data_IF_281693255765
#
_entry.id   IF_281693255765
#
_cell.length_a   1.000
_cell.length_b   1.000
_cell.length_c   1.000
_cell.angle_alpha   90.00
_cell.angle_beta   90.00
_cell.angle_gamma   90.00
#
_symmetry.space_group_name_H-M   'P 1'
#
loop_
_entity.id
_entity.type
_entity.pdbx_description
1 polymer ?
#
# COMPACT_ATOMS: atom_id res chain seq x y z
N UNK A 1 -4.57 -7.20 40.99
CA UNK A 1 -6.28 -6.78 40.50
C UNK A 1 -6.69 -7.22 39.30
N UNK A 2 -7.50 -8.21 39.93
CA UNK A 2 -8.31 -8.89 38.75
C UNK A 2 -9.39 -8.02 37.83
N UNK A 3 -9.25 -8.32 36.95
CA UNK A 3 -10.46 -7.55 35.55
C UNK A 3 -11.66 -8.29 35.69
N UNK A 4 -13.03 -7.65 35.43
CA UNK A 4 -14.29 -8.14 35.28
C UNK A 4 -13.65 -8.44 33.35
N UNK A 5 -14.00 -9.49 32.58
CA UNK A 5 -14.14 -9.75 31.86
C UNK A 5 -14.74 -8.10 30.45
N UNK A 6 -15.47 -7.78 30.99
CA UNK A 6 -16.55 -6.46 30.75
C UNK A 6 -15.34 -5.40 30.67
N UNK A 7 -14.29 -5.30 31.50
CA UNK A 7 -13.51 -4.13 31.89
C UNK A 7 -12.33 -4.47 30.66
N UNK A 8 -11.86 -6.28 31.20
CA UNK A 8 -10.86 -6.86 30.58
C UNK A 8 -11.04 -6.23 28.55
N UNK A 9 -12.17 -6.51 28.48
CA UNK A 9 -12.88 -6.31 26.62
C UNK A 9 -12.61 -4.78 26.03
N UNK A 10 -12.61 -3.38 27.14
CA UNK A 10 -12.57 -2.50 27.29
C UNK A 10 -10.96 -1.83 27.23
N UNK A 11 -10.05 -2.41 28.09
CA UNK A 11 -8.65 -2.17 28.08
C UNK A 11 -8.31 -2.75 26.56
N UNK A 12 -8.71 -3.47 26.58
CA UNK A 12 -8.12 -4.36 24.85
C UNK A 12 -8.21 -3.04 23.91
N UNK A 13 -9.82 -2.86 23.77
CA UNK A 13 -10.14 -2.19 23.04
C UNK A 13 -9.53 -0.41 22.84
N UNK A 14 -9.13 -0.03 24.00
CA UNK A 14 -8.50 1.01 24.07
C UNK A 14 -7.24 1.16 23.92
N UNK A 15 -6.58 0.33 23.52
CA UNK A 15 -4.97 -0.39 23.47
C UNK A 15 -5.46 -0.23 21.95
N UNK A 16 -6.14 -0.57 21.15
CA UNK A 16 -6.40 -0.79 19.55
C UNK A 16 -6.40 0.63 19.38
N UNK A 17 -7.25 1.82 20.12
CA UNK A 17 -7.01 3.27 19.58
C UNK A 17 -5.53 3.65 19.63
N UNK A 18 -4.94 3.32 20.80
CA UNK A 18 -4.00 4.20 20.84
C UNK A 18 -1.81 3.63 20.31
N UNK A 19 -2.38 3.11 19.39
CA UNK A 19 -1.08 2.49 19.13
C UNK A 19 -1.74 2.40 17.45
N UNK A 20 -0.13 2.48 16.57
CA UNK A 20 -0.31 2.91 14.92
C UNK A 20 -0.99 2.29 14.23
N UNK A 21 -1.70 2.49 13.12
CA UNK A 21 -2.33 1.73 12.06
C UNK A 21 -1.61 0.26 11.35
N UNK A 22 -0.83 0.32 11.14
CA UNK A 22 0.46 -0.68 10.93
C UNK A 22 1.01 -1.66 11.79
N UNK A 23 0.54 -1.68 13.04
CA UNK A 23 0.73 -2.76 14.17
C UNK A 23 0.23 -3.76 14.06
N UNK A 24 0.81 -5.06 14.04
CA UNK A 24 0.41 -6.53 14.06
C UNK A 24 0.15 -6.61 15.65
N UNK A 25 -1.00 -7.28 16.39
CA UNK A 25 -0.91 -7.28 17.60
C UNK A 25 -1.33 -9.04 17.90
N UNK A 26 -0.85 -9.84 18.79
CA UNK A 26 -0.72 -11.11 19.52
C UNK A 26 -0.93 -10.69 21.14
N UNK A 27 -1.78 -11.51 21.46
CA UNK A 27 -2.38 -11.47 22.82
C UNK A 27 -1.80 -13.38 23.07
N UNK A 28 -1.52 -13.33 24.62
CA UNK A 28 -1.59 -14.16 25.12
C UNK A 28 -2.35 -14.61 26.27
N UNK A 29 -2.80 -15.61 26.28
CA UNK A 29 -3.93 -15.68 27.65
C UNK A 29 -3.07 -17.20 28.63
N UNK A 30 -2.76 -16.81 29.92
CA UNK A 30 -2.13 -17.91 30.65
C UNK A 30 -3.72 -18.19 31.61
N UNK A 31 -4.16 -19.45 31.75
CA UNK A 31 -4.82 -19.68 32.58
C UNK A 31 -4.36 -19.79 33.97
N UNK A 32 -4.44 -19.41 35.14
CA UNK A 32 -3.74 -19.28 36.17
C UNK A 32 -3.49 -20.65 36.99
N UNK A 33 -4.69 -21.37 37.17
CA UNK A 33 -4.82 -22.51 37.61
C UNK A 33 -4.70 -24.09 36.89
N UNK A 34 -4.45 -24.09 35.73
CA UNK A 34 -4.36 -25.23 34.78
C UNK A 34 -2.68 -24.98 34.26
N UNK A 35 -2.60 -23.97 33.95
CA UNK A 35 -1.20 -23.34 33.17
C UNK A 35 -1.50 -23.44 31.38
N UNK A 36 -2.73 -23.77 31.35
CA UNK A 36 -2.76 -23.80 29.91
C UNK A 36 -2.94 -22.26 29.03
N UNK A 37 -1.94 -22.34 27.89
CA UNK A 37 -1.43 -20.94 27.28
C UNK A 37 -2.06 -21.09 25.99
N UNK A 38 -2.90 -19.64 25.83
CA UNK A 38 -3.66 -19.90 24.75
C UNK A 38 -3.29 -18.44 23.77
N UNK A 39 -2.73 -18.44 22.37
CA UNK A 39 -2.04 -17.25 21.98
C UNK A 39 -2.74 -17.10 20.76
N UNK A 40 -3.42 -15.72 19.93
CA UNK A 40 -4.24 -15.27 19.38
C UNK A 40 -3.42 -13.86 18.41
N UNK A 41 -3.80 -13.98 17.42
CA UNK A 41 -2.93 -12.81 16.79
C UNK A 41 -4.64 -11.69 16.22
N UNK A 42 -4.97 -11.45 17.27
CA UNK A 42 -6.16 -10.85 17.33
C UNK A 42 -6.18 -10.06 18.52
N UNK A 43 -6.60 -8.51 18.48
CA UNK A 43 -6.54 -7.69 19.68
C UNK A 43 -7.86 -8.08 20.78
N UNK A 44 -8.18 -9.47 20.92
CA UNK A 44 -9.66 -9.55 21.54
C UNK A 44 -10.03 -10.77 22.37
N UNK A 45 -10.60 -10.51 23.62
CA UNK A 45 -10.76 -12.02 24.29
C UNK A 45 -11.79 -12.81 23.33
N UNK A 46 -11.52 -14.41 23.16
CA UNK A 46 -12.25 -15.52 22.75
C UNK A 46 -13.80 -15.37 23.36
N UNK A 47 -14.49 -15.45 23.04
CA UNK A 47 -15.77 -15.76 23.47
C UNK A 47 -15.94 -17.11 24.02
N UNK A 48 -14.90 -18.46 23.83
CA UNK A 48 -14.47 -19.87 24.20
C UNK A 48 -13.91 -19.80 25.23
N UNK A 49 -13.14 -19.48 25.50
CA UNK A 49 -12.17 -19.75 27.24
C UNK A 49 -13.11 -20.24 27.99
N UNK A 50 -12.30 -20.99 29.29
CA UNK A 50 -13.10 -21.68 29.68
C UNK A 50 -13.39 -20.99 31.06
N UNK A 51 -14.03 -20.79 32.33
CA UNK A 51 -14.63 -20.15 32.93
C UNK A 51 -13.10 -19.96 34.10
N UNK A 52 -12.44 -18.78 34.47
CA UNK A 52 -11.61 -19.03 35.31
C UNK A 52 -10.78 -18.04 35.49
N UNK A 53 -9.61 -17.84 36.10
CA UNK A 53 -8.84 -16.68 36.35
C UNK A 53 -7.46 -16.43 34.90
N UNK A 54 -7.36 -15.90 34.34
CA UNK A 54 -6.33 -15.88 33.23
C UNK A 54 -5.30 -14.42 32.96
N UNK A 55 -4.25 -14.78 32.80
CA UNK A 55 -3.09 -13.57 32.39
C UNK A 55 -3.10 -13.26 31.06
N UNK A 56 -3.66 -11.86 30.75
CA UNK A 56 -3.19 -11.32 29.43
C UNK A 56 -1.93 -10.73 29.22
N UNK A 57 -1.08 -11.40 28.61
CA UNK A 57 -0.16 -10.67 27.87
C UNK A 57 -0.34 -9.93 26.59
N UNK A 58 -0.11 -8.85 26.11
CA UNK A 58 -0.19 -8.09 24.84
C UNK A 58 0.94 -7.53 24.40
N UNK A 59 1.30 -8.28 22.75
CA UNK A 59 2.82 -7.89 22.25
C UNK A 59 2.16 -6.95 20.84
N UNK A 60 3.17 -6.04 20.82
CA UNK A 60 2.84 -5.49 19.37
C UNK A 60 3.92 -6.12 18.67
N UNK A 61 3.37 -6.60 17.09
CA UNK A 61 4.58 -6.79 16.26
C UNK A 61 4.91 -5.97 15.41
N UNK A 62 6.03 -5.26 15.61
CA UNK A 62 7.09 -4.43 14.02
C UNK A 62 7.74 -5.36 13.49
N UNK A 63 8.20 -5.51 12.17
CA UNK A 63 8.93 -5.50 11.12
C UNK A 63 9.97 -6.24 12.14
N UNK A 64 10.71 -5.48 12.83
CA UNK A 64 12.42 -5.26 13.36
C UNK A 64 12.19 -5.98 14.93
N UNK A 65 10.34 -5.61 15.36
CA UNK A 65 10.72 -6.51 17.01
C UNK A 65 9.37 -6.72 17.55
N UNK A 66 9.39 -8.04 18.48
CA UNK A 66 8.09 -7.84 19.54
C UNK A 66 8.38 -7.54 20.79
N UNK A 67 6.92 -6.40 21.09
CA UNK A 67 7.24 -5.94 21.60
C UNK A 67 5.92 -6.10 23.05
N UNK A 68 6.55 -6.14 24.10
CA UNK A 68 5.05 -6.37 25.65
C UNK A 68 4.52 -5.18 25.79
N UNK A 69 3.45 -4.63 25.46
CA UNK A 69 2.65 -3.27 25.76
C UNK A 69 2.06 -3.33 26.66
N UNK A 70 1.30 -4.34 27.49
CA UNK A 70 0.10 -4.75 28.33
C UNK A 70 0.08 -6.34 28.89
N UNK A 71 0.14 -6.07 30.83
CA UNK A 71 -0.28 -7.49 31.05
C UNK A 71 -0.92 -6.77 32.00
N UNK A 72 -2.07 -7.60 31.98
CA UNK A 72 -3.62 -7.34 33.22
C UNK A 72 -4.04 -8.39 33.05
N UNK A 73 -4.07 -9.61 34.45
CA UNK A 73 -5.40 -10.12 34.82
C UNK A 73 -6.50 -10.20 34.92
N UNK A 74 -7.84 -11.09 34.24
CA UNK A 74 -8.92 -10.49 34.26
C UNK A 74 -9.79 -12.40 34.50
N UNK A 75 -10.52 -12.31 35.35
CA UNK A 75 -11.40 -13.30 35.33
C UNK A 75 -12.81 -13.44 34.43
N UNK A 76 -13.09 -14.52 34.00
CA UNK A 76 -14.41 -15.50 33.46
C UNK A 76 -15.23 -15.56 34.41
N UNK A 77 -16.46 -15.55 34.66
CA UNK A 77 -17.57 -15.74 35.99
C UNK A 77 -18.20 -17.42 35.16
N UNK A 78 -18.12 -18.26 36.16
CA UNK A 78 -18.86 -19.24 35.76
C UNK A 78 -19.99 -18.84 35.61
N UNK A 79 -20.28 -18.92 34.35
CA UNK A 79 -21.79 -19.01 33.82
C UNK A 79 -22.75 -19.90 34.42
N UNK A 80 -22.87 -19.81 35.96
CA UNK A 80 -24.51 -20.78 36.27
C UNK A 80 -25.57 -20.53 35.37
N UNK A 81 -25.58 -21.58 34.03
CA UNK A 81 -27.00 -21.52 33.43
C UNK A 81 -27.86 -21.41 34.27
N UNK A 82 -29.17 -20.34 34.17
CA UNK A 82 -30.20 -20.76 34.90
C UNK A 82 -30.81 -21.62 34.30
N UNK A 83 -30.87 -22.86 35.29
CA UNK A 83 -31.56 -24.41 35.22
C UNK A 83 -33.53 -23.37 34.80
N UNK A 84 -33.21 -24.04 33.35
CA UNK A 84 -34.99 -23.62 32.49
C UNK A 84 -35.54 -24.52 33.55
N UNK A 85 -35.84 -24.84 34.95
CA UNK A 85 -37.26 -25.06 35.51
C UNK A 85 -38.42 -24.36 35.43
N UNK A 86 -38.90 -24.42 33.87
CA UNK A 86 -40.43 -24.25 33.69
C UNK A 86 -41.06 -25.22 34.64
N UNK A 87 -42.01 -25.12 35.86
CA UNK A 87 -42.63 -26.10 36.47
C UNK A 87 -43.98 -25.98 35.70
N UNK A 88 -43.76 -27.14 34.96
CA UNK A 88 -45.12 -27.80 34.08
C UNK A 88 -46.26 -27.84 35.32
N UNK A 89 -47.22 -27.34 35.21
CA UNK A 89 -48.58 -27.41 36.49
C UNK A 89 -48.88 -29.22 36.17
N UNK A 90 -48.74 -29.93 36.98
CA UNK A 90 -49.01 -31.19 36.95
C UNK A 90 -50.37 -31.22 37.32
N UNK A 91 -51.63 -31.15 36.70
CA UNK A 91 -53.16 -31.79 37.02
C UNK A 91 -53.23 -33.59 37.21
N UNK A 92 -53.38 -33.89 37.75
CA UNK A 92 -53.62 -35.38 37.64
C UNK A 92 -54.94 -35.79 37.58
N UNK A 93 -55.61 -36.34 36.55
CA UNK A 93 -56.96 -37.60 36.78
C UNK A 93 -56.19 -38.24 37.43
N UNK A 94 -56.10 -38.60 38.61
CA UNK A 94 -56.22 -40.46 39.46
C UNK A 94 -57.27 -41.09 38.76
N UNK A 95 -56.20 -41.91 37.65
CA UNK A 95 -57.58 -43.22 37.72
C UNK A 95 -56.50 -44.16 38.23
N UNK A 96 -56.70 -44.86 38.92
CA UNK A 96 -55.53 -46.21 39.82
C UNK A 96 -55.81 -47.04 38.83
N UNK A 97 -54.59 -47.10 37.64
CA UNK A 97 -54.07 -48.55 37.28
C UNK A 97 -52.36 -49.21 38.10
N UNK A 98 -52.63 -50.22 37.81
CA UNK A 98 -51.62 -51.07 38.52
C UNK A 98 -50.44 -50.72 38.89
N UNK A 99 -49.48 -50.81 39.91
CA UNK A 99 -48.39 -50.25 40.10
C UNK A 99 -47.35 -50.92 39.44
N UNK A 100 -47.49 -51.65 38.40
CA UNK A 100 -46.29 -52.77 37.80
C UNK A 100 -45.67 -52.17 36.33
N UNK A 101 -46.79 -51.17 36.24
CA UNK A 101 -46.67 -50.53 34.20
C UNK A 101 -46.53 -49.02 34.51
N UNK A 102 -46.26 -48.31 35.83
CA UNK A 102 -46.00 -47.13 35.62
C UNK A 102 -44.43 -46.89 35.41
N UNK A 103 -43.54 -47.70 36.10
CA UNK A 103 -41.86 -47.54 36.57
C UNK A 103 -41.68 -48.25 35.00
N UNK A 104 -42.85 -48.60 34.00
CA UNK A 104 -41.93 -49.76 32.38
C UNK A 104 -42.63 -47.96 31.66
N UNK A 105 -43.07 -47.51 31.90
CA UNK A 105 -43.67 -46.53 31.04
C UNK A 105 -42.42 -45.13 31.57
N UNK A 106 -42.43 -44.99 32.56
CA UNK A 106 -41.53 -43.75 33.02
C UNK A 106 -40.15 -44.31 31.82
N UNK A 107 -39.57 -45.42 32.08
CA UNK A 107 -38.52 -45.95 31.60
C UNK A 107 -38.61 -45.97 30.08
N UNK A 108 -39.67 -46.49 29.51
CA UNK A 108 -39.85 -45.78 28.12
C UNK A 108 -39.47 -44.60 27.86
N UNK A 109 -40.47 -43.63 28.45
CA UNK A 109 -40.16 -42.21 28.30
C UNK A 109 -38.76 -41.95 28.13
N UNK A 110 -38.07 -42.36 29.30
CA UNK A 110 -36.87 -41.77 29.29
C UNK A 110 -35.55 -42.82 28.42
N UNK A 111 -36.16 -43.54 26.91
CA UNK A 111 -35.45 -43.58 26.37
C UNK A 111 -35.67 -43.29 25.20
N UNK A 112 -37.22 -42.72 25.50
CA UNK A 112 -37.25 -41.66 24.05
C UNK A 112 -37.13 -40.67 23.88
N UNK A 113 -36.69 -39.91 25.29
CA UNK A 113 -36.09 -38.37 25.17
C UNK A 113 -34.23 -38.65 25.52
N UNK A 114 -33.77 -40.15 25.50
CA UNK A 114 -32.53 -40.01 25.34
C UNK A 114 -32.24 -40.00 24.05
N UNK A 115 -33.24 -41.13 23.08
CA UNK A 115 -33.19 -40.39 21.46
C UNK A 115 -33.55 -39.41 20.62
N UNK A 116 -33.97 -39.17 21.27
CA UNK A 116 -34.19 -37.15 21.20
C UNK A 116 -32.93 -36.44 21.08
N UNK A 117 -32.91 -36.51 22.48
CA UNK A 117 -31.66 -35.98 22.58
C UNK A 117 -30.44 -36.03 22.00
N UNK A 118 -30.01 -37.28 21.79
CA UNK A 118 -28.92 -37.99 20.62
C UNK A 118 -29.30 -37.61 19.11
N UNK A 119 -30.72 -37.50 18.73
CA UNK A 119 -30.88 -36.95 17.26
C UNK A 119 -30.45 -35.54 17.32
N UNK A 120 -31.02 -34.57 18.23
CA UNK A 120 -30.83 -33.18 18.38
C UNK A 120 -29.44 -32.71 18.16
N UNK A 121 -28.51 -33.66 19.22
CA UNK A 121 -27.04 -33.52 19.24
C UNK A 121 -26.74 -33.77 17.66
N UNK A 122 -27.16 -35.02 16.86
CA UNK A 122 -26.05 -34.92 15.46
C UNK A 122 -26.85 -33.96 14.88
N UNK A 123 -28.33 -33.46 14.83
CA UNK A 123 -28.36 -32.28 13.95
C UNK A 123 -27.47 -31.11 14.01
N UNK A 124 -27.78 -30.66 15.14
CA UNK A 124 -27.26 -29.53 16.02
C UNK A 124 -25.35 -29.78 15.49
N UNK A 125 -24.56 -30.98 15.15
CA UNK A 125 -23.00 -31.09 15.13
C UNK A 125 -23.14 -31.15 13.35
N UNK A 126 -24.40 -32.00 12.79
CA UNK A 126 -24.53 -31.25 11.37
C UNK A 126 -24.40 -30.16 10.69
N UNK A 127 -25.36 -29.03 11.32
CA UNK A 127 -25.37 -28.12 11.06
C UNK A 127 -24.32 -27.21 11.34
N UNK A 128 -23.30 -27.25 12.47
CA UNK A 128 -22.35 -26.59 12.78
C UNK A 128 -20.92 -27.19 11.93
N UNK A 129 -20.92 -28.52 10.92
CA UNK A 129 -19.93 -28.48 10.59
C UNK A 129 -20.48 -28.11 8.47
N UNK A 130 -21.68 -28.28 8.71
CA UNK A 130 -21.85 -27.16 7.24
C UNK A 130 -21.62 -25.42 6.85
N UNK A 131 -21.98 -24.82 8.05
CA UNK A 131 -21.84 -23.86 8.85
C UNK A 131 -19.98 -23.43 8.45
N UNK A 132 -19.30 -24.50 8.83
CA UNK A 132 -18.08 -24.35 9.13
C UNK A 132 -17.02 -24.50 7.53
N UNK A 133 -17.96 -25.68 6.44
CA UNK A 133 -17.34 -25.39 5.69
C UNK A 133 -18.08 -24.22 4.40
N UNK A 134 -19.78 -23.60 5.07
CA UNK A 134 -19.72 -23.15 4.06
C UNK A 134 -19.02 -21.56 4.38
N UNK A 135 -18.66 -21.38 5.73
CA UNK A 135 -17.28 -20.37 5.75
C UNK A 135 -16.39 -20.48 5.48
N UNK A 136 -15.81 -21.90 5.47
CA UNK A 136 -14.14 -21.86 4.43
C UNK A 136 -14.26 -21.54 2.87
N UNK A 137 -15.22 -21.79 2.33
CA UNK A 137 -15.68 -21.74 1.00
C UNK A 137 -15.57 -20.42 0.74
N UNK A 138 -16.62 -19.94 1.44
CA UNK A 138 -16.92 -18.41 1.23
C UNK A 138 -15.54 -17.51 1.70
N UNK A 139 -14.55 -17.82 2.32
CA UNK A 139 -13.38 -17.33 2.47
C UNK A 139 -12.00 -17.81 1.58
N UNK A 140 -12.33 -18.75 0.85
CA UNK A 140 -11.72 -19.09 -0.18
C UNK A 140 -11.99 -18.20 -1.52
N UNK A 141 -13.30 -18.33 -1.50
CA UNK A 141 -13.99 -17.10 -2.88
C UNK A 141 -13.76 -15.83 -2.34
N UNK A 142 -13.57 -15.55 -0.96
CA UNK A 142 -13.19 -13.66 -0.90
C UNK A 142 -11.57 -14.07 -1.30
N UNK A 143 -11.14 -14.69 -0.59
CA UNK A 143 -9.20 -14.74 -1.25
C UNK A 143 -9.12 -14.53 -2.61
N UNK A 144 -9.64 -16.05 -3.09
CA UNK A 144 -9.55 -15.36 -4.96
C UNK A 144 -10.19 -14.06 -5.79
N UNK A 145 -11.47 -13.84 -5.36
CA UNK A 145 -11.57 -12.47 -5.88
C UNK A 145 -10.78 -11.16 -5.41
N UNK A 146 -9.74 -11.08 -4.18
CA UNK A 146 -8.92 -10.28 -3.65
C UNK A 146 -7.81 -10.33 -4.53
N UNK A 147 -7.34 -11.47 -4.68
CA UNK A 147 -6.39 -12.70 -5.60
C UNK A 147 -6.60 -11.45 -7.32
N UNK A 148 -7.53 -12.16 -7.80
CA UNK A 148 -8.14 -11.58 -8.76
C UNK A 148 -8.08 -10.35 -9.21
N UNK A 149 -8.87 -9.51 -8.52
CA UNK A 149 -8.86 -7.71 -8.31
C UNK A 149 -7.22 -7.11 -8.16
N UNK A 150 -6.41 -7.80 -7.79
CA UNK A 150 -5.03 -7.31 -7.79
C UNK A 150 -3.74 -7.97 -8.70
N UNK A 151 -4.62 -8.77 -9.33
CA UNK A 151 -3.90 -9.11 -10.52
C UNK A 151 -4.70 -8.21 -11.49
N UNK A 152 -5.45 -7.72 -11.69
CA UNK A 152 -5.97 -7.03 -12.54
C UNK A 152 -5.66 -5.32 -12.81
N UNK A 153 -5.62 -5.27 -11.56
CA UNK A 153 -5.05 -4.07 -11.13
C UNK A 153 -3.30 -3.99 -11.26
N UNK A 154 -2.91 -4.70 -11.23
CA UNK A 154 -1.34 -4.31 -11.64
C UNK A 154 -1.64 -4.92 -13.12
N UNK A 155 -2.36 -5.82 -14.15
CA UNK A 155 -2.07 -5.71 -15.52
C UNK A 155 -2.98 -4.46 -16.30
N UNK A 156 -3.78 -3.70 -15.75
CA UNK A 156 -4.04 -2.55 -15.98
C UNK A 156 -2.33 -1.32 -15.72
N UNK A 157 -1.89 -1.45 -14.60
CA UNK A 157 -0.86 -0.26 -14.59
C UNK A 157 0.44 -1.13 -15.84
N UNK A 158 0.30 -2.31 -15.80
CA UNK A 158 1.51 -2.71 -16.68
C UNK A 158 1.29 -2.25 -18.11
N UNK A 159 -0.43 -2.11 -19.07
CA UNK A 159 -1.00 -1.93 -20.23
C UNK A 159 -1.03 -0.96 -20.18
N UNK A 160 -0.96 0.53 -19.49
CA UNK A 160 -0.81 2.04 -19.34
C UNK A 160 0.69 2.50 -19.11
N UNK A 161 1.68 1.44 -18.44
CA UNK A 161 3.18 1.45 -18.67
C UNK A 161 3.56 1.42 -20.50
N UNK A 162 2.95 -0.22 -20.70
CA UNK A 162 3.30 -0.37 -22.15
C UNK A 162 2.93 0.66 -23.32
N UNK A 163 1.56 1.43 -22.82
CA UNK A 163 1.29 2.22 -24.02
C UNK A 163 1.99 3.71 -23.68
N UNK A 164 2.56 4.03 -22.78
CA UNK A 164 2.93 5.06 -22.41
C UNK A 164 4.54 5.08 -22.77
N UNK A 165 5.09 3.71 -22.72
CA UNK A 165 6.66 3.53 -23.33
C UNK A 165 6.26 3.30 -25.06
N UNK A 166 5.08 2.75 -25.68
CA UNK A 166 5.17 2.93 -27.27
C UNK A 166 4.68 4.19 -27.18
N UNK A 167 3.74 5.16 -27.13
CA UNK A 167 3.73 6.39 -27.11
C UNK A 167 5.25 7.44 -27.29
N UNK A 168 5.91 7.06 -26.30
CA UNK A 168 7.42 7.84 -26.29
C UNK A 168 8.49 7.15 -27.26
N UNK A 169 8.18 5.97 -27.62
CA UNK A 169 9.27 5.60 -28.82
C UNK A 169 8.61 6.30 -30.24
N UNK A 170 7.15 5.98 -30.44
CA UNK A 170 6.57 7.00 -31.46
C UNK A 170 7.09 8.05 -31.12
N UNK A 171 7.31 9.11 -30.53
CA UNK A 171 8.04 10.73 -30.35
C UNK A 171 9.21 10.61 -31.12
N UNK A 172 10.02 9.49 -30.16
CA UNK A 172 11.61 9.54 -30.41
C UNK A 172 11.95 9.54 -31.66
N UNK A 173 10.71 8.62 -32.75
CA UNK A 173 11.16 8.20 -34.06
C UNK A 173 10.55 8.82 -35.14
N UNK A 174 10.02 9.53 -34.70
CA UNK A 174 9.23 11.33 -35.01
C UNK A 174 10.41 11.98 -35.05
N UNK A 175 11.07 12.51 -33.68
CA UNK A 175 12.16 13.63 -33.81
C UNK A 175 13.48 13.11 -34.61
N UNK A 176 13.90 11.65 -34.70
CA UNK A 176 14.66 11.22 -35.01
C UNK A 176 14.47 11.61 -36.71
N UNK A 177 13.49 11.19 -37.31
CA UNK A 177 13.27 10.90 -38.59
C UNK A 177 13.28 12.89 -39.01
N UNK A 178 13.13 13.82 -38.21
CA UNK A 178 12.90 15.03 -38.49
C UNK A 178 14.60 15.34 -38.39
N UNK A 179 15.41 15.71 -37.50
CA UNK A 179 16.60 15.64 -37.52
C UNK A 179 17.50 14.16 -38.49
N UNK A 180 17.54 13.38 -39.11
CA UNK A 180 17.68 13.16 -40.52
C UNK A 180 17.39 13.78 -41.49
N UNK A 181 16.34 14.01 -41.33
CA UNK A 181 15.76 14.80 -42.86
C UNK A 181 15.96 16.36 -42.82
N UNK A 182 16.94 17.38 -41.54
CA UNK A 182 16.88 18.39 -41.50
C UNK A 182 18.64 18.12 -41.63
N UNK A 183 19.46 17.17 -41.25
CA UNK A 183 20.91 16.70 -41.64
C UNK A 183 21.24 16.32 -43.12
N UNK A 184 20.34 16.15 -43.53
CA UNK A 184 20.22 15.29 -45.46
C UNK A 184 20.17 16.85 -46.18
N UNK A 185 18.80 17.64 -45.43
CA UNK A 185 18.57 18.96 -46.05
C UNK A 185 20.18 20.07 -45.88
N UNK A 186 20.71 19.90 -44.80
CA UNK A 186 21.99 21.12 -44.47
C UNK A 186 23.01 20.64 -45.66
N UNK A 187 23.35 18.76 -45.36
CA UNK A 187 24.16 18.38 -46.55
C UNK A 187 24.31 18.88 -47.63
N UNK A 188 22.55 18.57 -48.52
CA UNK A 188 22.44 18.99 -49.56
C UNK A 188 22.69 20.39 -50.30
N UNK A 189 22.21 21.24 -49.01
CA UNK A 189 22.79 23.21 -48.97
C UNK A 189 24.19 23.06 -49.44
N UNK A 190 25.00 22.66 -48.20
CA UNK A 190 26.40 22.70 -48.42
C UNK A 190 26.97 21.92 -49.55
N UNK A 191 26.59 21.03 -50.20
CA UNK A 191 27.11 20.37 -51.83
C UNK A 191 26.78 21.69 -52.92
N UNK A 192 25.39 21.62 -52.56
CA UNK A 192 24.91 22.86 -53.43
C UNK A 192 25.82 24.39 -53.61
N UNK A 193 26.20 24.69 -52.36
CA UNK A 193 27.04 25.94 -52.07
C UNK A 193 28.63 25.80 -52.59
N UNK A 194 28.70 24.15 -52.64
CA UNK A 194 30.34 24.31 -53.11
C UNK A 194 30.36 23.72 -54.60
N UNK A 195 29.66 25.04 -55.37
CA UNK A 195 30.45 25.01 -56.64
C UNK A 195 31.78 25.01 -56.88
N UNK A 196 32.36 24.00 -57.71
CA UNK A 196 33.81 23.95 -57.56
C UNK A 196 34.37 24.77 -58.61
N UNK A 197 34.00 26.42 -59.04
CA UNK A 197 34.44 26.96 -60.26
C UNK A 197 34.55 28.60 -59.48
N UNK A 198 35.27 28.82 -58.66
CA UNK A 198 35.07 30.25 -57.82
C UNK A 198 36.40 29.79 -56.88
N UNK A 199 37.31 30.10 -57.34
CA UNK A 199 38.89 30.14 -56.40
C UNK A 199 38.66 31.14 -55.55
N UNK A 200 38.28 31.06 -53.96
CA UNK A 200 38.61 31.64 -52.96
C UNK A 200 39.75 32.43 -53.20
N UNK A 201 38.85 34.52 -53.78
CA UNK A 201 40.13 35.24 -53.82
C UNK A 201 40.05 35.77 -52.91
N UNK A 202 41.37 35.48 -51.71
CA UNK A 202 41.18 36.03 -50.44
C UNK A 202 41.97 37.51 -50.63
N UNK A 203 42.41 37.99 -51.33
CA UNK A 203 41.94 39.61 -52.09
C UNK A 203 41.34 40.20 -51.97
N UNK A 204 40.32 39.65 -52.31
CA UNK A 204 38.45 40.11 -52.53
C UNK A 204 38.28 40.15 -51.27
N UNK A 205 38.31 39.27 -50.38
CA UNK A 205 37.70 38.86 -48.89
C UNK A 205 37.99 40.25 -48.24
N UNK A 206 39.70 40.26 -48.08
CA UNK A 206 40.38 41.16 -47.31
C UNK A 206 40.11 42.80 -48.06
N UNK A 207 39.44 42.76 -48.75
CA UNK A 207 38.71 44.55 -48.35
C UNK A 207 37.56 44.41 -47.97
N UNK A 208 36.94 43.44 -47.41
CA UNK A 208 35.64 43.40 -46.61
C UNK A 208 36.05 43.77 -45.12
N UNK A 209 35.99 45.02 -44.41
CA UNK A 209 36.62 45.10 -43.62
C UNK A 209 36.02 44.30 -42.17
N UNK A 210 35.26 43.71 -42.20
CA UNK A 210 34.27 42.97 -41.23
C UNK A 210 35.97 41.74 -41.28
N UNK A 211 36.42 40.85 -42.26
CA UNK A 211 36.96 39.53 -42.74
C UNK A 211 38.11 40.30 -41.99
N UNK A 212 38.97 41.34 -42.85
CA UNK A 212 40.28 42.15 -42.27
C UNK A 212 40.21 41.99 -40.95
N UNK A 213 38.90 42.66 -39.87
CA UNK A 213 39.27 42.64 -38.60
C UNK A 213 39.44 41.46 -37.84
N UNK A 214 38.37 40.26 -38.07
CA UNK A 214 38.66 38.84 -37.39
C UNK A 214 39.83 38.06 -38.31
N UNK A 215 40.35 38.35 -39.30
CA UNK A 215 41.81 38.03 -39.23
C UNK A 215 42.78 38.36 -38.84
N UNK A 216 42.71 39.89 -38.37
CA UNK A 216 43.44 40.84 -37.36
C UNK A 216 43.74 40.49 -35.95
N UNK A 217 42.44 39.82 -35.30
CA UNK A 217 42.43 39.72 -34.12
C UNK A 217 42.48 37.99 -34.15
N UNK A 218 42.47 37.40 -34.90
CA UNK A 218 43.14 36.08 -35.20
C UNK A 218 45.07 35.98 -35.37
N UNK A 219 45.35 36.42 -35.61
CA UNK A 219 46.73 37.00 -36.09
C UNK A 219 47.34 37.63 -34.93
N UNK A 220 46.77 38.07 -33.66
CA UNK A 220 46.99 39.25 -32.98
C UNK A 220 48.05 40.21 -33.57
N UNK A 221 47.86 40.86 -34.70
CA UNK A 221 48.11 42.01 -35.69
C UNK A 221 46.92 43.31 -34.68
N UNK A 222 47.05 43.96 -34.16
CA UNK A 222 46.90 45.00 -33.74
C UNK A 222 46.78 46.01 -34.50
N UNK A 223 46.02 46.41 -35.60
CA UNK A 223 45.69 47.29 -36.62
C UNK A 223 45.94 48.66 -35.73
N UNK A 224 46.52 49.83 -35.88
CA UNK A 224 46.40 51.25 -34.90
C UNK A 224 44.80 51.57 -35.33
N UNK A 225 44.46 52.01 -34.28
CA UNK A 225 42.86 52.64 -33.99
C UNK A 225 43.01 53.78 -34.81
N UNK A 226 42.37 53.96 -35.94
CA UNK A 226 41.97 54.81 -36.23
C UNK A 226 40.88 55.63 -35.64
N UNK A 227 41.11 57.22 -35.30
CA UNK A 227 40.33 57.59 -34.21
C UNK A 227 39.09 58.05 -34.72
N UNK A 228 37.69 57.66 -34.74
CA UNK A 228 36.81 57.92 -35.26
C UNK A 228 36.06 56.74 -35.49
N UNK A 229 35.44 55.75 -34.49
CA UNK A 229 33.85 55.24 -34.55
C UNK A 229 33.87 54.14 -33.17
N UNK A 230 33.24 55.10 -31.99
CA UNK A 230 32.66 54.20 -30.61
C UNK A 230 31.48 53.66 -30.52
N UNK A 231 32.01 52.22 -30.32
CA UNK A 231 30.93 51.22 -30.63
C UNK A 231 30.89 50.05 -29.79
N UNK A 232 31.60 49.83 -29.04
CA UNK A 232 32.03 48.82 -28.03
C UNK A 232 30.50 48.43 -28.08
N UNK A 233 29.89 47.04 -28.17
CA UNK A 233 29.18 46.47 -27.75
C UNK A 233 28.43 46.85 -26.54
N UNK A 234 27.60 47.48 -25.94
CA UNK A 234 27.31 47.73 -24.34
C UNK A 234 26.88 46.43 -24.07
N UNK A 235 28.16 45.76 -22.96
CA UNK A 235 27.73 44.91 -22.26
C UNK A 235 26.46 44.80 -21.46
N UNK A 236 26.05 46.07 -21.35
CA UNK A 236 24.33 45.84 -20.22
C UNK A 236 23.37 45.71 -21.08
N UNK A 237 23.28 46.10 -22.31
CA UNK A 237 22.11 45.60 -23.68
C UNK A 237 22.26 43.75 -23.34
N UNK A 238 23.23 43.47 -23.57
CA UNK A 238 23.22 41.81 -23.24
C UNK A 238 23.30 41.68 -22.19
N UNK A 239 23.17 42.01 -21.07
CA UNK A 239 22.87 41.37 -19.65
C UNK A 239 21.49 41.92 -19.28
N UNK A 240 21.07 43.01 -19.87
CA UNK A 240 19.59 43.13 -19.70
C UNK A 240 18.65 42.29 -20.83
N UNK A 241 19.20 41.69 -21.89
CA UNK A 241 18.27 40.09 -22.60
C UNK A 241 18.57 39.31 -21.84
N UNK A 242 19.49 38.99 -21.17
CA UNK A 242 19.96 37.91 -20.06
C UNK A 242 18.86 37.93 -18.95
N UNK A 243 18.76 39.17 -18.67
CA UNK A 243 17.98 39.76 -17.15
C UNK A 243 16.46 39.03 -17.53
N UNK A 244 16.15 39.27 -18.84
CA UNK A 244 14.68 39.08 -19.39
C UNK A 244 14.52 37.47 -19.41
N UNK A 245 15.25 36.58 -19.68
CA UNK A 245 14.85 35.12 -19.30
C UNK A 245 15.21 34.77 -18.15
N UNK A 246 15.79 35.36 -16.74
CA UNK A 246 16.35 34.54 -15.71
C UNK A 246 14.85 35.61 -14.95
N UNK A 247 13.85 36.27 -15.30
CA UNK A 247 12.44 36.68 -14.02
C UNK A 247 11.25 36.30 -14.56
N UNK A 248 11.58 34.80 -15.44
CA UNK A 248 10.03 34.07 -15.10
C UNK A 248 10.40 33.05 -14.21
N UNK A 249 10.49 32.91 -13.12
CA UNK A 249 10.36 31.98 -12.05
C UNK A 249 9.76 32.50 -10.50
N UNK A 250 8.79 32.49 -10.27
CA UNK A 250 7.94 32.58 -8.79
C UNK A 250 6.83 31.59 -8.97
N UNK A 251 6.33 31.10 -8.02
CA UNK A 251 7.39 30.80 -6.61
C UNK A 251 6.60 29.36 -5.93
N UNK A 252 7.23 28.30 -5.85
CA UNK A 252 6.92 27.00 -4.99
C UNK A 252 7.95 26.41 -4.85
N UNK A 253 8.07 26.52 -3.20
CA UNK A 253 9.20 25.83 -2.74
C UNK A 253 9.13 24.33 -2.96
N UNK A 254 11.08 23.62 -2.76
CA UNK A 254 11.03 22.79 -2.42
C UNK A 254 12.34 22.25 -3.39
N UNK A 255 13.61 22.40 -2.99
CA UNK A 255 14.77 21.48 -2.55
C UNK A 255 14.89 20.94 -4.16
N UNK A 256 16.64 22.09 -5.02
CA UNK A 256 17.84 21.42 -5.60
C UNK A 256 17.34 20.11 -6.42
N UNK A 257 16.87 19.96 -7.43
CA UNK A 257 16.63 18.51 -8.72
C UNK A 257 18.29 19.14 -9.35
N UNK A 258 18.90 19.94 -9.45
CA UNK A 258 20.23 20.33 -10.48
C UNK A 258 21.16 19.33 -9.68
N UNK A 259 21.44 19.71 -8.49
CA UNK A 259 22.46 18.75 -6.88
C UNK A 259 22.14 17.09 -7.72
N UNK A 260 20.85 16.81 -7.55
CA UNK A 260 20.71 15.19 -7.43
C UNK A 260 21.07 14.93 -8.61
N UNK A 261 20.81 15.94 -10.25
CA UNK A 261 20.96 15.00 -11.45
C UNK A 261 22.76 14.77 -11.37
N UNK A 262 23.50 15.74 -10.94
CA UNK A 262 25.08 15.70 -10.91
C UNK A 262 25.72 14.54 -10.39
N UNK A 263 24.79 14.01 -9.22
CA UNK A 263 25.60 12.88 -8.22
C UNK A 263 24.91 11.50 -8.32
N UNK A 264 24.23 11.46 -9.59
CA UNK A 264 23.84 10.35 -9.95
C UNK A 264 24.86 9.55 -11.21
N UNK A 265 26.09 9.87 -11.40
CA UNK A 265 26.92 9.71 -12.84
C UNK A 265 28.30 8.91 -11.56
N UNK A 266 28.25 8.56 -10.66
CA UNK A 266 28.98 7.59 -9.85
C UNK A 266 29.15 6.36 -9.69
#
# INVERSE_FOLDING_TARGET
MTLDLKIARRTLSNLATSTSPESSYRIEFLHVKSDMMFSIKKLSIPGNLPPGIYRAQVFEITEESEKCISNFEFSIPLKEEPEIQTPIPITPPVEVQNPRDLNLGILLELRKQDQISHENERQIWETKLDALRAAYDAESRRRDESHKSEIDRINRDWEYKQEMTRNNQILLEAERTKLTRAVESRIRGELKSSNPTDGFDLTEALKNPLVSSILGKMLGLEIPNIPGSGGGIDMSQIMQLASGFMNQTAPVSGTNRIKEILNRGK
#
